data_IF_646176997403
#
_entry.id   IF_646176997403
#
_cell.length_a   1.000
_cell.length_b   1.000
_cell.length_c   1.000
_cell.angle_alpha   90.00
_cell.angle_beta   90.00
_cell.angle_gamma   90.00
#
_symmetry.space_group_name_H-M   'P 1'
#
loop_
_entity.id
_entity.type
_entity.pdbx_description
1 polymer ?
#
# COMPACT_ATOMS: atom_id res chain seq x y z
N UNK A 1 -8.18 7.64 -14.90
CA UNK A 1 -6.77 8.69 -14.74
C UNK A 1 -6.82 8.80 -12.99
N UNK A 2 -6.51 8.10 -12.43
CA UNK A 2 -7.02 8.32 -10.74
C UNK A 2 -5.86 7.97 -9.81
N UNK A 3 -4.83 8.84 -9.92
CA UNK A 3 -4.05 8.83 -9.23
C UNK A 3 -3.37 10.19 -8.88
N UNK A 4 -3.75 10.90 -8.08
CA UNK A 4 -3.17 12.39 -7.95
C UNK A 4 -1.53 12.10 -7.40
N UNK A 5 -0.88 13.08 -8.65
CA UNK A 5 0.54 12.84 -8.67
C UNK A 5 1.11 13.99 -7.70
N UNK A 6 0.93 13.99 -5.77
CA UNK A 6 1.23 14.96 -4.80
C UNK A 6 2.99 14.59 -5.08
N UNK A 7 3.64 13.44 -5.35
CA UNK A 7 4.83 13.00 -5.11
C UNK A 7 5.97 13.55 -5.57
N UNK A 8 5.38 14.34 -6.98
CA UNK A 8 6.17 15.53 -7.71
C UNK A 8 7.77 14.61 -8.18
N UNK A 9 8.33 15.33 -8.78
CA UNK A 9 10.02 14.72 -9.89
C UNK A 9 10.46 13.95 -8.77
N UNK A 10 10.68 14.45 -7.08
CA UNK A 10 11.23 13.98 -5.93
C UNK A 10 10.49 12.35 -5.68
N UNK A 11 9.90 11.87 -6.65
CA UNK A 11 8.92 10.81 -5.92
C UNK A 11 10.17 9.56 -6.26
N UNK A 12 9.98 8.57 -4.71
CA UNK A 12 11.15 7.73 -4.93
C UNK A 12 10.72 6.68 -5.68
N UNK A 13 11.54 5.69 -6.12
CA UNK A 13 11.48 4.51 -7.55
C UNK A 13 9.59 3.25 -6.87
N UNK A 14 9.19 3.26 -8.03
CA UNK A 14 8.67 2.31 -7.68
C UNK A 14 8.95 0.68 -8.58
N UNK A 15 9.43 0.00 -7.04
CA UNK A 15 9.95 -1.15 -7.17
C UNK A 15 8.98 -2.06 -7.88
N UNK A 16 9.82 -2.97 -9.10
CA UNK A 16 8.94 -3.98 -9.15
C UNK A 16 8.39 -5.22 -8.44
N UNK A 17 7.49 -5.18 -8.66
CA UNK A 17 6.90 -6.78 -7.77
C UNK A 17 7.48 -8.01 -7.75
N UNK A 18 8.11 -8.08 -8.61
CA UNK A 18 8.92 -9.25 -8.29
C UNK A 18 10.39 -9.33 -7.65
N UNK A 19 10.88 -8.26 -7.75
CA UNK A 19 12.26 -7.79 -6.93
C UNK A 19 11.85 -7.62 -5.53
N UNK A 20 13.08 -8.80 -4.72
CA UNK A 20 13.29 -8.28 -3.17
C UNK A 20 13.31 -7.02 -2.77
N UNK A 21 12.14 -5.96 -1.92
CA UNK A 21 13.40 -5.05 -1.70
C UNK A 21 14.65 -4.77 -0.73
N UNK A 22 15.37 -3.47 -1.12
CA UNK A 22 16.40 -3.60 0.12
C UNK A 22 16.07 -3.04 0.96
N UNK A 23 16.81 -3.94 2.04
CA UNK A 23 16.12 -3.18 3.80
C UNK A 23 16.42 -1.17 4.03
N UNK A 24 15.77 -0.50 4.90
CA UNK A 24 16.20 1.00 4.99
C UNK A 24 15.89 1.68 3.43
N UNK A 25 15.56 1.24 2.66
CA UNK A 25 15.38 1.75 1.57
C UNK A 25 13.97 2.26 1.30
N UNK A 26 13.79 3.56 0.70
CA UNK A 26 11.93 4.39 0.46
C UNK A 26 11.58 4.23 -0.69
N UNK A 27 10.51 3.66 -0.90
CA UNK A 27 9.84 3.00 -2.49
C UNK A 27 8.30 3.77 -2.32
N UNK A 28 8.09 4.10 -3.75
CA UNK A 28 6.75 4.13 -4.02
C UNK A 28 6.14 3.04 -4.27
N UNK A 29 5.06 3.17 -3.34
CA UNK A 29 4.10 2.20 -3.25
C UNK A 29 2.71 3.12 -3.14
N UNK A 30 1.74 1.79 -3.86
CA UNK A 30 -0.09 1.79 -3.70
C UNK A 30 -1.01 1.94 -2.70
N UNK A 31 -1.71 2.56 -2.32
CA UNK A 31 -2.92 2.41 -1.49
C UNK A 31 -4.04 2.11 -2.05
N UNK A 32 -5.21 1.32 -2.18
CA UNK A 32 -6.17 1.39 -2.83
C UNK A 32 -7.68 1.28 -1.82
N UNK A 33 -8.19 2.56 -1.99
CA UNK A 33 -9.02 2.69 -0.69
C UNK A 33 -10.64 3.55 -1.09
N UNK A 34 -11.30 3.82 -0.47
CA UNK A 34 -12.81 4.77 -0.90
C UNK A 34 -12.33 6.06 -0.97
N UNK A 35 -12.77 7.03 -1.97
CA UNK A 35 -12.79 8.38 -1.74
C UNK A 35 -12.85 8.98 -0.13
N UNK A 36 -13.65 8.63 0.47
CA UNK A 36 -13.50 9.22 1.56
C UNK A 36 -12.64 8.91 2.91
N UNK A 37 -11.94 7.59 2.45
CA UNK A 37 -10.72 6.92 3.72
C UNK A 37 -10.25 7.61 3.31
N UNK A 38 -9.49 7.89 1.59
CA UNK A 38 -8.24 8.72 1.19
C UNK A 38 -8.46 10.08 1.84
N UNK A 39 -9.42 11.23 1.84
CA UNK A 39 -9.73 12.38 2.46
C UNK A 39 -9.39 11.96 3.93
N UNK A 40 -9.96 11.05 4.94
CA UNK A 40 -9.37 10.78 6.77
C UNK A 40 -7.87 10.57 6.39
N UNK A 41 -7.33 9.54 5.66
CA UNK A 41 -5.76 9.57 5.36
C UNK A 41 -5.29 10.92 5.34
N UNK A 42 -5.85 11.66 3.96
CA UNK A 42 -5.02 13.13 4.22
C UNK A 42 -4.68 13.97 5.21
N UNK A 43 -5.99 13.57 6.05
CA UNK A 43 -6.32 14.53 7.01
C UNK A 43 -5.53 13.88 8.75
N UNK A 44 -5.88 12.65 8.84
CA UNK A 44 -5.03 11.72 9.90
C UNK A 44 -4.28 11.56 9.77
N UNK A 45 -3.58 11.10 8.70
CA UNK A 45 -2.71 9.76 8.75
C UNK A 45 -3.52 8.85 8.57
N UNK A 46 -2.43 7.67 8.00
CA UNK A 46 -2.55 6.02 8.14
C UNK A 46 -3.07 5.17 9.43
N UNK A 47 -3.95 4.83 9.89
CA UNK A 47 -4.40 3.52 10.99
C UNK A 47 -4.28 2.29 10.55
N UNK A 48 -3.71 1.66 11.11
CA UNK A 48 -3.87 0.11 11.46
C UNK A 48 -5.07 -0.53 11.15
N UNK A 49 -5.13 -1.71 10.60
CA UNK A 49 -6.09 -2.36 10.44
C UNK A 49 -6.94 -3.03 11.81
N UNK A 50 -8.04 -3.41 12.18
CA UNK A 50 -7.84 -4.47 12.82
C UNK A 50 -7.32 -5.98 12.75
N UNK A 51 -7.02 -6.34 11.45
CA UNK A 51 -6.54 -7.24 11.19
C UNK A 51 -6.22 -7.45 9.49
N UNK A 52 -6.03 -8.51 9.75
CA UNK A 52 -5.70 -8.87 8.11
C UNK A 52 -4.72 -10.31 7.73
N UNK A 53 -4.39 -10.86 6.56
CA UNK A 53 -3.81 -11.69 6.34
C UNK A 53 -2.72 -12.00 6.33
N UNK A 54 -1.74 -10.62 7.24
CA UNK A 54 -0.48 -10.63 7.25
C UNK A 54 -0.64 -9.96 8.85
N UNK A 55 -2.19 -9.82 9.44
CA UNK A 55 -1.86 -9.14 10.58
C UNK A 55 -2.67 -7.70 10.37
N UNK A 56 -2.29 -7.22 11.91
CA UNK A 56 -3.03 -5.61 11.56
C UNK A 56 -1.85 -4.52 11.29
N UNK A 57 -2.16 -3.71 10.18
CA UNK A 57 -1.02 -3.11 9.22
C UNK A 57 -2.10 -1.69 8.30
N UNK A 58 -1.10 -1.37 8.00
CA UNK A 58 -1.77 -0.97 6.49
C UNK A 58 -0.95 -1.02 5.47
N UNK A 59 -1.98 -1.66 4.12
CA UNK A 59 -1.42 -2.38 3.14
C UNK A 59 -1.35 -1.84 2.25
N UNK A 60 -0.48 -1.98 1.71
CA UNK A 60 0.13 -0.96 0.27
C UNK A 60 0.66 -2.12 -0.71
N UNK A 61 0.68 -2.13 -2.25
CA UNK A 61 0.93 -2.62 -3.28
C UNK A 61 2.18 -1.93 -3.77
N UNK A 62 3.21 -2.79 -4.54
CA UNK A 62 3.90 -1.78 -5.59
C UNK A 62 3.67 -2.15 -7.15
N UNK A 63 2.50 -3.09 -7.30
CA UNK A 63 1.42 -2.67 -8.30
C UNK A 63 0.19 -1.52 -8.71
N UNK A 64 0.19 -1.12 -8.84
CA UNK A 64 -0.87 -0.31 -8.77
C UNK A 64 -1.94 -0.44 -9.61
N UNK A 65 -2.18 -1.38 -10.52
CA UNK A 65 -3.26 -1.72 -11.07
C UNK A 65 -4.41 -2.63 -9.99
N UNK A 66 -3.39 -3.18 -9.09
CA UNK A 66 -3.82 -4.51 -8.27
C UNK A 66 -3.99 -3.48 -7.13
N UNK A 67 -3.51 -2.43 -6.74
CA UNK A 67 -3.57 -1.69 -5.47
C UNK A 67 -5.44 -0.80 -6.33
N UNK A 68 -5.37 -0.39 -7.47
CA UNK A 68 -7.27 -0.11 -7.91
C UNK A 68 -8.27 -0.44 -7.59
N UNK A 69 -7.96 -1.86 -7.49
CA UNK A 69 -9.03 -3.13 -7.46
C UNK A 69 -9.40 -3.18 -6.06
N UNK A 70 -8.66 -2.36 -4.92
CA UNK A 70 -9.70 -2.49 -3.59
C UNK A 70 -10.10 -0.76 -3.47
N UNK A 71 -10.67 -0.86 -2.25
CA UNK A 71 -11.73 -2.58 -1.58
C UNK A 71 -13.14 -3.01 -2.65
N UNK A 72 -12.45 -4.37 -2.67
CA UNK A 72 -13.33 -5.25 -3.80
C UNK A 72 -15.00 -5.29 -3.46
N UNK A 73 -15.29 -4.81 -2.41
CA UNK A 73 -16.79 -4.52 -2.15
C UNK A 73 -17.33 -2.91 -2.83
N UNK A 74 -16.34 -2.44 -3.31
CA UNK A 74 -16.85 -0.93 -3.62
C UNK A 74 -16.85 -0.63 -4.99
N UNK A 75 -17.83 0.02 -5.73
CA UNK A 75 -17.77 -0.30 -6.73
C UNK A 75 -16.76 1.02 -7.35
N UNK A 76 -16.29 0.94 -8.74
CA UNK A 76 -14.79 1.21 -9.20
C UNK A 76 -14.81 3.06 -9.41
N UNK A 77 -15.96 3.09 -9.42
CA UNK A 77 -15.94 4.63 -9.26
C UNK A 77 -15.91 5.61 -7.90
N UNK A 78 -16.15 4.82 -6.97
CA UNK A 78 -15.85 4.97 -5.63
C UNK A 78 -14.59 4.98 -5.37
N UNK A 79 -13.79 4.14 -5.68
CA UNK A 79 -11.88 3.66 -5.20
C UNK A 79 -11.40 5.00 -5.70
N UNK A 80 -9.82 5.23 -4.87
CA UNK A 80 -8.86 5.99 -5.43
C UNK A 80 -7.96 5.05 -5.08
N UNK A 81 -6.91 5.34 -5.66
CA UNK A 81 -5.00 5.12 -5.11
C UNK A 81 -4.04 6.09 -4.98
N UNK A 82 -3.92 5.99 -3.64
CA UNK A 82 -2.96 7.04 -2.57
C UNK A 82 -1.81 6.59 -3.40
N UNK A 83 -0.49 7.59 -3.67
CA UNK A 83 0.76 6.97 -3.74
C UNK A 83 1.32 7.46 -2.62
N UNK A 84 2.34 6.38 -2.01
CA UNK A 84 2.63 6.73 -0.42
C UNK A 84 4.79 6.30 -0.91
N UNK A 85 5.01 7.78 -0.16
CA UNK A 85 6.49 7.17 0.04
C UNK A 85 6.56 6.33 1.24
N UNK A 86 6.93 5.04 0.86
CA UNK A 86 6.90 3.91 1.75
C UNK A 86 8.85 3.81 2.25
N UNK A 87 9.17 4.01 3.97
CA UNK A 87 10.40 3.54 4.46
C UNK A 87 10.21 2.04 5.14
N UNK A 88 10.69 1.18 3.84
CA UNK A 88 9.83 -0.21 4.59
C UNK A 88 10.93 -0.70 5.72
N UNK A 89 12.25 0.18 6.35
CA UNK A 89 12.92 -0.43 7.22
C UNK A 89 13.48 -2.00 6.98
N UNK A 90 13.13 -2.61 8.42
CA UNK A 90 14.05 -4.10 7.93
C UNK A 90 12.52 -5.09 7.47
N UNK A 91 12.95 -6.06 6.30
CA UNK A 91 12.18 -6.51 5.39
C UNK A 91 11.71 -8.05 5.95
N UNK A 92 10.96 -8.75 5.94
CA UNK A 92 10.43 -10.33 6.29
C UNK A 92 9.82 -10.30 4.78
N UNK A 93 10.15 -11.37 4.12
CA UNK A 93 9.58 -12.18 2.57
C UNK A 93 8.54 -13.34 3.66
N UNK A 94 7.03 -12.92 3.12
CA UNK A 94 6.06 -13.97 3.41
C UNK A 94 5.40 -14.42 2.11
N UNK A 95 5.27 -15.81 1.69
CA UNK A 95 5.32 -16.21 0.35
C UNK A 95 4.44 -17.64 0.65
N UNK A 96 4.17 -17.83 1.80
CA UNK A 96 3.00 -18.96 1.97
C UNK A 96 2.07 -18.55 3.03
N UNK A 97 0.64 -18.84 2.38
CA UNK A 97 -0.44 -18.71 3.81
C UNK A 97 0.40 -19.91 4.36
N UNK A 98 0.13 -19.69 5.71
CA UNK A 98 0.46 -20.36 7.08
C UNK A 98 1.66 -20.64 7.38
N UNK A 99 2.42 -19.24 6.77
CA UNK A 99 3.83 -18.67 7.36
C UNK A 99 3.98 -18.44 8.81
N UNK A 100 5.22 -19.29 9.57
CA UNK A 100 5.20 -19.03 10.78
C UNK A 100 4.64 -17.55 11.53
N UNK A 101 5.81 -16.68 10.88
CA UNK A 101 5.56 -15.20 11.25
C UNK A 101 4.08 -14.56 9.87
N UNK A 102 3.38 -15.62 10.23
CA UNK A 102 2.07 -14.67 9.01
C UNK A 102 1.54 -13.50 9.63
N UNK A 103 1.11 -13.36 11.20
CA UNK A 103 0.55 -12.80 11.83
C UNK A 103 1.52 -12.01 13.04
N UNK A 104 2.79 -11.96 12.95
CA UNK A 104 3.98 -12.20 14.50
C UNK A 104 4.81 -11.09 13.61
#
# INVERSE_FOLDING_TARGET
MWAEDDLGPSAPPCLHSYKAPVEGNVYRMYHGTSRENAEKIKVSGFKQSSGGMLGRGVYLSRDLEKASRYPLDLPENKRVVLRVKVNVGRVKKIDKQGHPLQKT
#
